data_IF_795109544880
#
_entry.id   IF_795109544880
#
_cell.length_a   1.000
_cell.length_b   1.000
_cell.length_c   1.000
_cell.angle_alpha   90.00
_cell.angle_beta   90.00
_cell.angle_gamma   90.00
#
_symmetry.space_group_name_H-M   'P 1'
#
loop_
_entity.id
_entity.type
_entity.pdbx_description
1 polymer ?
#
# COMPACT_ATOMS: atom_id res chain seq x y z
N UNK A 1 12.64 1.81 -4.83
CA UNK A 1 11.70 1.03 -4.67
C UNK A 1 12.49 -0.06 -4.43
N UNK A 2 11.84 -0.67 -3.06
CA UNK A 2 12.28 -1.82 -3.07
C UNK A 2 11.61 -3.24 -3.34
N UNK A 3 11.63 -4.48 -3.58
CA UNK A 3 11.25 -5.70 -4.25
C UNK A 3 11.75 -6.78 -3.14
N UNK A 4 10.62 -7.82 -2.97
CA UNK A 4 11.21 -8.96 -1.82
C UNK A 4 10.35 -9.82 -2.46
N UNK A 5 10.64 -11.35 -3.12
CA UNK A 5 10.33 -12.24 -3.75
C UNK A 5 10.03 -13.07 -2.88
N UNK A 6 8.62 -13.90 -3.74
CA UNK A 6 7.61 -14.56 -2.84
C UNK A 6 7.45 -14.41 -1.30
N UNK A 7 6.44 -13.34 -1.13
CA UNK A 7 6.54 -12.65 -0.24
C UNK A 7 5.25 -13.66 1.24
N UNK A 8 5.21 -13.62 2.13
CA UNK A 8 4.47 -14.36 2.85
C UNK A 8 3.38 -13.56 3.60
N UNK A 9 2.01 -13.79 2.89
CA UNK A 9 1.14 -13.19 2.83
C UNK A 9 0.45 -13.65 4.57
N UNK A 10 0.67 -14.27 5.35
CA UNK A 10 0.48 -15.11 6.74
C UNK A 10 1.48 -13.56 7.67
N UNK A 11 2.44 -12.94 7.22
CA UNK A 11 3.33 -12.09 8.09
C UNK A 11 2.80 -10.83 7.59
N UNK A 12 1.81 -10.75 6.53
CA UNK A 12 1.42 -9.30 6.30
C UNK A 12 -0.35 -9.04 6.18
N UNK A 13 -0.77 -10.06 6.73
CA UNK A 13 -2.35 -9.74 7.69
C UNK A 13 -2.09 -10.16 9.23
N UNK A 14 -3.54 -9.62 9.30
CA UNK A 14 -3.51 -9.73 10.87
C UNK A 14 -4.10 -10.71 11.05
N UNK A 15 -4.68 -11.62 10.58
CA UNK A 15 -5.11 -13.48 10.70
C UNK A 15 -3.76 -14.15 10.64
N UNK A 16 -3.15 -13.89 10.34
CA UNK A 16 -1.87 -14.63 10.27
C UNK A 16 -2.05 -15.57 9.07
N UNK A 17 -2.90 -16.04 8.41
CA UNK A 17 -3.09 -16.61 7.21
C UNK A 17 -2.88 -16.35 5.70
N UNK A 18 -2.66 -17.30 5.31
CA UNK A 18 -2.70 -17.22 3.91
C UNK A 18 -1.10 -17.80 3.30
N UNK A 19 -1.08 -17.76 1.87
CA UNK A 19 0.16 -18.51 0.81
C UNK A 19 1.25 -17.53 1.12
N UNK A 20 2.11 -17.68 0.22
CA UNK A 20 3.19 -16.98 -0.75
C UNK A 20 2.81 -15.94 -2.36
N UNK A 21 2.62 -14.92 -2.28
CA UNK A 21 2.73 -13.87 -3.63
C UNK A 21 4.07 -14.56 -4.50
N UNK A 22 3.63 -13.46 -5.61
CA UNK A 22 4.81 -13.63 -6.65
C UNK A 22 6.37 -12.84 -6.17
N UNK A 23 5.72 -11.56 -5.53
CA UNK A 23 6.64 -10.33 -5.26
C UNK A 23 5.96 -9.48 -4.29
N UNK A 24 6.39 -8.56 -3.35
CA UNK A 24 6.52 -7.09 -3.07
C UNK A 24 7.06 -6.54 -3.80
N UNK A 25 6.56 -5.21 -4.49
CA UNK A 25 7.02 -3.95 -4.80
C UNK A 25 6.56 -2.73 -4.03
N UNK A 26 7.36 -2.49 -2.93
CA UNK A 26 7.64 -1.32 -2.16
C UNK A 26 7.49 0.07 -2.50
N UNK A 27 6.81 1.08 -3.03
CA UNK A 27 7.06 2.51 -3.93
C UNK A 27 7.54 3.46 -2.31
N UNK A 28 8.48 3.76 -2.99
CA UNK A 28 8.79 4.66 -1.36
C UNK A 28 9.41 6.37 -1.97
N UNK A 29 8.84 6.42 -3.10
CA UNK A 29 8.70 8.24 -3.75
C UNK A 29 8.09 7.75 -4.75
N UNK A 30 7.33 9.33 -5.49
CA UNK A 30 6.61 9.23 -6.64
C UNK A 30 7.63 8.50 -8.22
N UNK A 31 8.97 9.01 -8.03
CA UNK A 31 9.46 8.10 -8.92
C UNK A 31 9.91 7.15 -9.47
N UNK A 32 9.05 6.39 -8.06
CA UNK A 32 9.36 5.04 -8.74
C UNK A 32 8.26 4.25 -9.48
N UNK A 33 6.97 5.23 -9.77
CA UNK A 33 6.17 4.88 -10.65
C UNK A 33 6.91 4.25 -11.82
N UNK A 34 7.51 4.46 -12.62
CA UNK A 34 7.60 4.46 -13.98
C UNK A 34 8.58 3.29 -13.92
N UNK A 35 9.40 2.65 -12.49
CA UNK A 35 10.13 1.48 -12.34
C UNK A 35 8.53 0.37 -12.01
N UNK A 36 7.93 0.64 -11.06
CA UNK A 36 6.68 -0.03 -10.73
C UNK A 36 6.05 -0.87 -11.88
N UNK A 37 5.75 0.00 -13.14
CA UNK A 37 5.00 -0.12 -14.63
C UNK A 37 5.68 -1.26 -15.06
N UNK A 38 7.17 -0.75 -15.30
CA UNK A 38 7.51 -1.81 -15.64
C UNK A 38 8.07 -3.45 -15.36
N UNK A 39 8.51 -3.16 -14.22
CA UNK A 39 9.09 -4.70 -13.16
C UNK A 39 7.47 -5.60 -13.36
N UNK A 40 6.14 -5.10 -13.18
CA UNK A 40 5.06 -5.42 -13.08
C UNK A 40 4.98 -6.00 -14.47
N UNK A 41 5.01 -5.58 -15.84
CA UNK A 41 5.00 -6.59 -16.96
C UNK A 41 6.67 -7.46 -17.10
N UNK A 42 7.41 -7.50 -16.22
CA UNK A 42 8.45 -8.54 -15.88
C UNK A 42 8.20 -9.70 -15.24
N UNK A 43 7.43 -9.50 -13.69
CA UNK A 43 6.62 -10.32 -13.04
C UNK A 43 5.72 -11.17 -13.57
N UNK A 44 5.07 -11.01 -14.43
CA UNK A 44 3.79 -11.27 -14.42
C UNK A 44 2.69 -11.02 -13.18
N UNK A 45 1.97 -12.30 -13.63
CA UNK A 45 0.63 -12.16 -12.21
C UNK A 45 -0.68 -10.77 -12.27
N UNK A 46 -0.99 -10.61 -11.13
CA UNK A 46 -1.80 -9.74 -10.71
C UNK A 46 -2.04 -8.61 -10.14
N UNK A 47 -1.68 -7.14 -10.19
CA UNK A 47 -1.38 -6.44 -9.22
C UNK A 47 -2.42 -6.45 -8.18
N UNK A 48 -2.07 -6.25 -7.11
CA UNK A 48 -2.48 -6.02 -5.63
C UNK A 48 -2.28 -5.01 -4.47
N UNK A 49 -3.11 -4.41 -4.55
CA UNK A 49 -2.34 -3.13 -3.30
C UNK A 49 -3.41 -3.40 -1.86
N UNK A 50 -1.88 -3.35 -1.44
CA UNK A 50 -2.05 -3.90 -0.09
C UNK A 50 -1.25 -2.60 0.94
N UNK A 51 -2.61 -2.50 2.09
CA UNK A 51 -2.39 -1.79 3.31
C UNK A 51 -2.09 -2.34 4.67
N UNK A 52 -2.10 -2.27 5.79
CA UNK A 52 -1.79 -3.16 6.85
C UNK A 52 -2.29 -4.02 6.95
N UNK A 53 -3.08 -4.85 5.85
CA UNK A 53 -3.51 -5.96 5.74
C UNK A 53 -5.08 -6.10 6.94
N UNK A 54 -5.34 -5.49 7.56
CA UNK A 54 -6.40 -5.80 8.81
C UNK A 54 -7.48 -6.11 8.20
N UNK A 55 -7.91 -5.72 6.91
CA UNK A 55 -9.50 -6.48 6.36
C UNK A 55 -9.13 -7.46 5.08
N UNK A 56 -7.53 -8.14 5.40
CA UNK A 56 -7.20 -9.56 3.98
C UNK A 56 -7.71 -10.27 4.38
N UNK A 57 -8.22 -11.54 4.18
CA UNK A 57 -7.98 -13.03 4.25
C UNK A 57 -7.04 -13.53 2.73
N UNK A 58 -6.19 -13.58 3.09
CA UNK A 58 -5.40 -14.66 1.40
C UNK A 58 -5.45 -16.27 1.72
N UNK A 59 -5.64 -16.87 0.92
CA UNK A 59 -6.03 -18.77 0.32
C UNK A 59 -4.08 -18.76 0.83
N UNK A 60 -4.02 -19.74 1.33
CA UNK A 60 -2.96 -20.55 1.16
C UNK A 60 -1.91 -20.92 -0.12
N UNK A 61 -1.33 -21.78 -0.28
CA UNK A 61 -0.45 -21.73 -1.66
C UNK A 61 0.13 -20.53 -2.37
N UNK A 62 0.35 -20.97 -3.68
CA UNK A 62 1.18 -19.74 -4.20
C UNK A 62 -0.08 -19.17 -5.34
N UNK A 63 0.13 -17.74 -4.58
CA UNK A 63 -0.69 -16.85 -5.70
C UNK A 63 -0.22 -15.79 -6.73
N UNK A 64 -1.09 -15.82 -8.02
CA UNK A 64 -0.73 -15.24 -9.08
C UNK A 64 -0.41 -13.81 -9.17
N UNK A 65 -0.25 -13.69 -7.46
CA UNK A 65 -0.06 -11.93 -7.88
C UNK A 65 1.10 -11.45 -7.39
N UNK A 66 1.45 -9.80 -7.29
CA UNK A 66 2.57 -8.89 -6.88
C UNK A 66 1.54 -8.13 -6.12
N UNK A 67 2.44 -7.78 -4.98
CA UNK A 67 1.70 -7.16 -3.90
C UNK A 67 2.32 -5.71 -4.40
N UNK A 68 1.28 -4.49 -3.84
CA UNK A 68 2.01 -3.21 -4.44
C UNK A 68 1.63 -2.57 -3.05
N UNK A 69 2.67 -2.21 -2.43
CA UNK A 69 3.04 -1.24 -0.93
C UNK A 69 3.24 0.06 -1.53
N UNK A 70 2.67 0.86 -0.51
CA UNK A 70 3.09 2.24 -0.73
C UNK A 70 3.30 2.61 0.81
N UNK A 71 5.10 3.14 0.82
CA UNK A 71 5.75 3.82 1.84
C UNK A 71 6.20 5.03 1.70
N UNK A 72 5.33 5.56 0.86
CA UNK A 72 5.27 7.35 0.89
C UNK A 72 4.58 7.67 1.82
N UNK A 73 4.82 8.20 2.57
CA UNK A 73 4.37 8.79 3.75
C UNK A 73 4.68 10.41 4.00
N UNK A 74 3.99 11.21 3.14
CA UNK A 74 4.14 12.50 3.09
C UNK A 74 2.77 12.85 4.18
N UNK A 75 3.11 13.52 4.77
CA UNK A 75 2.11 14.47 5.91
C UNK A 75 1.00 15.33 4.99
N UNK A 76 -0.60 14.78 6.18
CA UNK A 76 -1.50 15.20 5.60
C UNK A 76 -1.01 16.75 5.31
N UNK A 77 -2.00 17.56 4.20
CA UNK A 77 -2.09 19.03 4.20
C UNK A 77 -3.16 19.13 3.45
N UNK A 78 -4.03 20.67 3.82
CA UNK A 78 -5.00 21.18 3.72
C UNK A 78 -4.68 21.52 2.27
N UNK A 79 -4.91 21.04 0.88
CA UNK A 79 -4.81 21.79 -0.27
C UNK A 79 -5.80 22.84 -0.85
N UNK A 80 -7.59 22.66 0.31
CA UNK A 80 -8.20 23.50 -0.31
C UNK A 80 -9.48 23.75 0.89
N UNK A 81 -10.13 24.18 1.32
CA UNK A 81 -11.10 24.52 2.17
C UNK A 81 -12.07 25.46 1.88
N UNK A 82 -13.02 24.93 2.58
CA UNK A 82 -14.51 26.31 2.67
C UNK A 82 -14.96 25.88 4.21
N UNK A 83 -16.00 26.46 4.69
CA UNK A 83 -16.80 26.49 5.83
C UNK A 83 -17.56 24.91 5.74
N UNK A 84 -17.59 24.16 4.87
CA UNK A 84 -18.42 22.89 5.21
C UNK A 84 -17.43 21.71 4.46
N UNK A 85 -16.05 22.42 3.53
CA UNK A 85 -15.30 20.91 3.52
C UNK A 85 -13.94 21.07 3.44
N UNK A 86 -13.24 20.20 3.39
CA UNK A 86 -11.54 20.69 2.79
C UNK A 86 -11.61 19.29 2.30
N UNK A 87 -10.07 19.44 1.29
CA UNK A 87 -10.03 18.38 0.51
C UNK A 87 -8.50 18.42 1.28
N UNK A 88 -8.20 17.38 1.57
CA UNK A 88 -6.43 16.66 2.16
C UNK A 88 -5.63 15.82 1.49
N UNK A 89 -4.48 16.63 0.93
CA UNK A 89 -3.44 15.58 0.77
C UNK A 89 -2.63 14.53 1.54
N UNK A 90 -2.38 13.73 1.42
CA UNK A 90 -1.75 12.82 1.99
C UNK A 90 -0.86 11.56 1.63
N UNK A 91 0.30 11.18 1.72
CA UNK A 91 0.88 9.97 1.35
C UNK A 91 0.35 8.92 1.90
N UNK A 92 0.15 8.02 0.28
CA UNK A 92 -0.28 6.53 0.01
C UNK A 92 0.11 5.87 2.07
N UNK A 93 1.23 6.00 2.45
CA UNK A 93 1.54 4.96 3.05
C UNK A 93 1.37 5.54 4.80
N UNK A 94 0.92 6.82 4.58
CA UNK A 94 0.46 7.29 5.79
C UNK A 94 -0.67 6.23 6.65
N UNK A 95 -0.37 6.18 7.98
CA UNK A 95 -1.94 4.93 8.37
C UNK A 95 -3.00 5.94 8.84
N UNK A 96 -3.90 5.18 8.36
CA UNK A 96 -5.35 6.15 8.36
C UNK A 96 -5.27 6.72 10.19
N UNK A 97 -5.08 6.19 10.97
CA UNK A 97 -5.37 6.79 12.72
C UNK A 97 -4.56 8.48 12.55
N UNK A 98 -3.08 8.07 11.79
CA UNK A 98 -2.56 9.77 11.70
C UNK A 98 -3.37 10.71 11.05
N UNK A 99 -4.08 10.39 9.68
CA UNK A 99 -5.04 11.28 8.97
C UNK A 99 -5.99 11.42 9.68
N UNK A 100 -6.57 10.21 10.65
CA UNK A 100 -7.96 11.29 11.13
C UNK A 100 -7.29 11.55 12.29
N UNK A 101 -6.10 11.77 13.02
CA UNK A 101 -5.79 12.69 14.20
C UNK A 101 -5.55 14.18 13.26
N UNK A 102 -5.25 14.00 12.37
CA UNK A 102 -4.87 15.62 11.66
C UNK A 102 -6.64 16.16 11.54
N UNK A 103 -7.35 15.08 11.10
CA UNK A 103 -8.66 15.83 10.68
C UNK A 103 -9.54 16.14 11.77
N UNK A 104 -9.14 15.23 13.52
CA UNK A 104 -9.84 16.49 14.15
C UNK A 104 -9.53 17.02 14.93
N UNK A 105 -8.12 18.00 14.91
CA UNK A 105 -7.73 19.03 15.30
C UNK A 105 -7.85 19.97 14.62
N UNK A 106 -8.59 19.82 13.40
CA UNK A 106 -9.54 20.76 12.78
C UNK A 106 -10.43 21.93 12.59
#
# INVERSE_FOLDING_TARGET
MREILSPSLAERTSLHLGGRAIAELVLERAEDYPLLAERLQQLGGSPFIIGAGTNLLARDGELPVVLLRSAIKEDPEIVWESEARAHVRVGAGVPLPRLLGFCARR
#
